data_IF_814864175151
#
_entry.id   IF_814864175151
#
_cell.length_a   1.000
_cell.length_b   1.000
_cell.length_c   1.000
_cell.angle_alpha   90.00
_cell.angle_beta   90.00
_cell.angle_gamma   90.00
#
_symmetry.space_group_name_H-M   'P 1'
#
loop_
_entity.id
_entity.type
_entity.pdbx_description
1 polymer ?
#
# COMPACT_ATOMS: atom_id res chain seq x y z
N UNK A 1 19.11 -28.81 -7.81
CA UNK A 1 19.39 -27.27 -7.87
C UNK A 1 18.32 -26.63 -7.07
N UNK A 2 18.55 -26.12 -5.83
CA UNK A 2 17.00 -25.07 -5.43
C UNK A 2 17.07 -23.84 -5.60
N UNK A 3 16.35 -23.42 -6.93
CA UNK A 3 15.84 -21.89 -7.33
C UNK A 3 15.80 -20.75 -6.06
N UNK A 4 17.11 -20.15 -6.04
CA UNK A 4 16.58 -19.22 -4.76
C UNK A 4 15.26 -18.49 -5.80
N UNK A 5 14.29 -18.20 -5.28
CA UNK A 5 12.88 -17.59 -5.35
C UNK A 5 13.55 -16.04 -5.35
N UNK A 6 13.98 -15.12 -5.83
CA UNK A 6 14.76 -13.78 -5.74
C UNK A 6 13.07 -13.13 -5.53
N UNK A 7 13.11 -13.02 -4.04
CA UNK A 7 11.40 -12.86 -3.68
C UNK A 7 11.40 -10.99 -3.65
N UNK A 8 11.18 -10.51 -4.62
CA UNK A 8 10.84 -8.85 -4.82
C UNK A 8 9.84 -8.36 -3.68
N UNK A 9 10.38 -7.50 -2.55
CA UNK A 9 9.27 -7.21 -1.88
C UNK A 9 9.28 -5.91 -2.01
N UNK A 10 8.22 -5.33 -3.12
CA UNK A 10 8.04 -3.75 -3.22
C UNK A 10 7.93 -2.98 -2.11
N UNK A 11 8.50 -1.89 -1.79
CA UNK A 11 8.15 -0.91 -0.76
C UNK A 11 7.93 0.35 -0.92
N UNK A 12 7.20 0.66 -0.41
CA UNK A 12 6.37 2.20 -1.02
C UNK A 12 6.25 3.03 0.12
N UNK A 13 6.35 4.57 0.42
CA UNK A 13 6.15 5.45 1.73
C UNK A 13 4.72 5.76 1.64
N UNK A 14 3.93 6.24 2.99
CA UNK A 14 2.56 6.67 2.60
C UNK A 14 2.15 7.97 1.78
N UNK A 15 1.47 8.47 1.20
CA UNK A 15 0.75 9.47 0.58
C UNK A 15 0.91 10.45 1.01
N UNK A 16 0.88 11.71 0.64
CA UNK A 16 1.15 13.27 1.14
C UNK A 16 0.18 13.18 2.61
N UNK A 17 0.24 13.53 3.93
CA UNK A 17 -0.41 13.32 5.02
C UNK A 17 -0.38 15.06 5.70
N UNK A 18 -1.59 15.21 6.26
CA UNK A 18 -1.69 16.82 7.18
C UNK A 18 -0.63 16.44 8.20
N UNK A 19 0.80 17.01 8.38
CA UNK A 19 2.15 16.96 9.23
C UNK A 19 1.29 17.48 10.49
N UNK A 20 0.81 17.12 11.37
CA UNK A 20 0.59 17.40 12.70
C UNK A 20 1.49 16.54 13.30
N UNK A 21 2.54 17.50 13.77
CA UNK A 21 3.89 17.60 14.05
C UNK A 21 3.31 17.27 15.60
N UNK A 22 2.42 17.67 16.39
CA UNK A 22 2.41 18.60 17.63
C UNK A 22 0.99 17.77 17.86
N UNK A 23 0.23 16.94 17.10
CA UNK A 23 -1.04 16.54 18.05
C UNK A 23 -1.03 14.59 17.36
N UNK A 24 -1.01 13.82 18.43
CA UNK A 24 -2.05 12.09 18.36
C UNK A 24 -1.01 11.89 17.83
N UNK A 25 0.64 11.88 18.62
CA UNK A 25 1.72 10.98 18.19
C UNK A 25 2.15 10.85 16.75
N UNK A 26 1.58 12.31 16.40
CA UNK A 26 2.29 12.14 14.58
C UNK A 26 1.37 11.44 14.00
N UNK A 27 0.16 11.06 14.15
CA UNK A 27 -0.74 10.26 13.47
C UNK A 27 -1.60 10.75 12.79
N UNK A 28 -1.14 11.58 11.91
CA UNK A 28 -2.38 12.53 10.50
C UNK A 28 -3.16 11.42 9.55
N UNK A 29 -3.82 12.04 9.03
CA UNK A 29 -4.47 11.68 7.74
C UNK A 29 -4.15 12.11 6.67
N UNK A 30 -4.52 11.19 5.68
CA UNK A 30 -3.91 11.50 3.94
C UNK A 30 -4.90 13.06 3.45
N UNK A 31 -3.87 13.51 3.38
CA UNK A 31 -4.34 14.88 2.10
C UNK A 31 -5.10 14.35 1.34
N UNK A 32 -6.57 14.70 0.93
CA UNK A 32 -7.50 14.56 -0.20
C UNK A 32 -7.06 14.80 -1.60
N UNK A 33 -7.59 14.14 -2.79
CA UNK A 33 -7.22 14.29 -3.88
C UNK A 33 -6.36 13.48 -4.31
N UNK A 34 -5.46 12.67 -3.68
CA UNK A 34 -4.97 11.84 -3.91
C UNK A 34 -4.88 10.44 -5.11
N UNK A 35 -6.12 10.39 -5.37
CA UNK A 35 -6.85 9.40 -5.90
C UNK A 35 -6.05 8.92 -7.53
N UNK A 36 -5.63 9.79 -8.42
CA UNK A 36 -5.09 9.34 -9.46
C UNK A 36 -3.49 9.29 -9.14
N UNK A 37 -2.73 9.42 -8.25
CA UNK A 37 -1.92 8.84 -7.90
C UNK A 37 -1.83 7.22 -7.48
N UNK A 38 -2.91 6.64 -6.20
CA UNK A 38 -3.32 5.55 -6.07
C UNK A 38 -3.66 4.71 -7.22
N UNK A 39 -4.17 5.46 -8.51
CA UNK A 39 -4.45 4.56 -9.61
C UNK A 39 -3.23 4.13 -10.36
N UNK A 40 -2.63 5.22 -10.88
CA UNK A 40 -1.13 5.48 -11.28
C UNK A 40 -0.02 3.84 -10.70
N UNK A 41 -0.16 3.65 -9.56
CA UNK A 41 -0.12 2.66 -8.44
C UNK A 41 -0.74 1.28 -8.50
N UNK A 42 -2.02 1.77 -8.97
CA UNK A 42 -2.92 0.12 -8.91
C UNK A 42 -2.51 -0.26 -10.12
N UNK A 43 -2.33 0.35 -11.41
CA UNK A 43 -1.86 -0.13 -12.72
C UNK A 43 -0.71 -0.69 -13.41
N UNK A 44 0.26 -0.16 -12.44
CA UNK A 44 1.59 -0.71 -11.97
C UNK A 44 1.84 -2.16 -11.36
N UNK A 45 0.96 -1.59 -10.42
CA UNK A 45 0.94 -3.26 -9.35
C UNK A 45 0.41 -4.67 -10.05
N UNK A 46 -0.69 -4.09 -11.20
CA UNK A 46 -1.67 -5.38 -11.60
C UNK A 46 -0.69 -5.63 -12.81
N UNK A 47 -0.16 -4.83 -13.86
CA UNK A 47 0.61 -4.88 -14.66
C UNK A 47 1.68 -6.27 -14.59
N UNK A 48 2.71 -5.81 -13.10
CA UNK A 48 3.61 -6.83 -12.36
C UNK A 48 3.09 -7.81 -12.01
N UNK A 49 1.76 -8.02 -11.22
CA UNK A 49 1.17 -8.96 -10.45
C UNK A 49 1.24 -10.12 -11.48
N UNK A 50 0.46 -9.64 -12.76
CA UNK A 50 -0.36 -10.47 -14.17
C UNK A 50 1.39 -10.93 -14.84
N UNK A 51 2.33 -10.24 -15.33
CA UNK A 51 3.53 -10.74 -15.67
C UNK A 51 3.89 -11.71 -14.70
N UNK A 52 3.89 -11.76 -13.80
CA UNK A 52 4.14 -12.53 -12.90
C UNK A 52 3.28 -14.13 -12.38
N UNK A 53 2.35 -13.80 -13.30
CA UNK A 53 1.40 -15.02 -13.39
C UNK A 53 0.49 -15.21 -11.95
N UNK A 54 0.36 -14.61 -11.00
CA UNK A 54 0.26 -14.24 -9.84
C UNK A 54 -1.54 -13.30 -9.90
N UNK A 55 -2.17 -13.46 -8.41
CA UNK A 55 -4.04 -13.54 -8.78
C UNK A 55 -4.31 -12.76 -7.48
N UNK A 56 -3.17 -12.07 -6.18
CA UNK A 56 -3.04 -12.27 -5.42
C UNK A 56 -2.13 -10.95 -4.72
N UNK A 57 -2.61 -9.62 -4.30
CA UNK A 57 -1.73 -8.53 -3.87
C UNK A 57 -1.95 -8.36 -2.13
N UNK A 58 -0.75 -8.28 -1.72
CA UNK A 58 -1.08 -8.26 0.90
C UNK A 58 -0.13 -6.99 0.38
N UNK A 59 -1.31 -6.12 0.84
CA UNK A 59 -0.22 -4.87 1.60
C UNK A 59 -0.20 -4.84 2.96
N UNK A 60 1.21 -4.62 3.52
CA UNK A 60 1.65 -4.94 4.92
C UNK A 60 1.77 -3.48 4.57
N UNK A 61 1.12 -2.85 5.98
CA UNK A 61 1.34 -1.52 6.29
C UNK A 61 1.74 -1.38 7.72
N UNK A 62 1.97 -0.31 8.64
CA UNK A 62 1.69 0.07 9.86
C UNK A 62 0.44 -0.22 10.48
N UNK A 63 0.85 0.36 11.57
CA UNK A 63 -0.78 0.90 12.00
C UNK A 63 -0.98 2.00 12.28
N UNK A 64 0.01 2.98 11.86
CA UNK A 64 -0.40 4.44 11.30
C UNK A 64 -1.58 4.41 10.33
N UNK A 65 -2.48 5.45 10.60
CA UNK A 65 -3.72 6.30 10.00
C UNK A 65 -3.38 6.34 8.37
N UNK A 66 -2.43 7.25 8.45
CA UNK A 66 -1.81 7.70 6.89
C UNK A 66 -1.05 5.99 6.30
N UNK A 67 -0.57 5.43 6.56
CA UNK A 67 0.07 4.20 5.86
C UNK A 67 -1.21 3.51 5.75
N UNK A 68 -2.23 2.97 6.44
CA UNK A 68 -3.14 2.31 6.82
C UNK A 68 -4.06 3.06 5.37
N UNK A 69 -4.48 4.40 5.26
CA UNK A 69 -5.28 4.91 4.38
C UNK A 69 -4.59 5.05 2.87
N UNK A 70 -3.21 4.92 2.44
CA UNK A 70 -2.39 4.93 1.96
C UNK A 70 -3.09 3.49 1.32
N UNK A 71 -2.71 2.82 1.74
CA UNK A 71 -2.58 0.51 1.15
C UNK A 71 -4.00 1.12 1.16
N UNK A 72 -5.01 1.09 1.50
CA UNK A 72 -6.82 1.02 1.34
C UNK A 72 -7.03 1.71 0.05
N UNK A 73 -7.01 3.15 0.10
CA UNK A 73 -6.48 3.50 -1.50
C UNK A 73 -6.33 3.11 -2.70
N UNK A 74 -4.90 2.62 -2.40
CA UNK A 74 -4.53 1.95 -3.71
C UNK A 74 -5.07 0.45 -3.60
N UNK A 75 -5.70 0.04 -2.71
CA UNK A 75 -6.74 -1.47 -2.99
C UNK A 75 -7.58 -1.06 -3.78
N UNK A 76 -8.33 0.07 -3.39
CA UNK A 76 -9.67 0.28 -3.70
C UNK A 76 -9.84 0.48 -5.60
N UNK A 77 -8.51 1.21 -5.47
CA UNK A 77 -8.38 1.71 -7.36
C UNK A 77 -7.90 0.43 -8.07
N UNK A 78 -7.34 -0.86 -6.98
CA UNK A 78 -7.34 -2.01 -7.64
C UNK A 78 -8.40 -2.87 -8.02
N UNK A 79 -9.15 -2.91 -7.04
CA UNK A 79 -10.51 -3.56 -7.05
C UNK A 79 -11.49 -3.30 -8.19
N UNK A 80 -11.29 -1.85 -8.10
CA UNK A 80 -11.90 -1.11 -9.34
C UNK A 80 -11.36 -1.47 -11.00
N UNK A 81 -10.18 -1.45 -10.89
CA UNK A 81 -9.58 -2.36 -12.27
C UNK A 81 -9.86 -4.07 -12.69
N UNK A 82 -9.53 -4.60 -11.79
CA UNK A 82 -9.75 -5.53 -11.89
C UNK A 82 -10.39 -5.96 -10.56
N UNK A 83 -11.63 -6.55 -10.47
CA UNK A 83 -12.59 -7.26 -9.49
C UNK A 83 -11.92 -9.01 -9.04
N UNK A 84 -11.46 -9.17 -9.69
CA UNK A 84 -10.98 -11.05 -9.55
C UNK A 84 -9.80 -10.91 -8.71
N UNK A 85 -8.98 -9.83 -8.72
CA UNK A 85 -7.49 -9.42 -7.85
C UNK A 85 -7.89 -9.65 -6.42
N UNK A 86 -7.14 -10.62 -5.66
CA UNK A 86 -7.48 -11.15 -4.44
C UNK A 86 -6.51 -9.50 -3.75
N UNK A 87 -7.27 -8.70 -3.35
CA UNK A 87 -6.65 -8.21 -2.11
C UNK A 87 -6.50 -7.82 -0.66
N UNK A 88 -5.68 -8.03 0.12
CA UNK A 88 -5.53 -7.83 1.23
C UNK A 88 -4.70 -6.36 2.12
N UNK A 89 -5.10 -6.01 2.82
CA UNK A 89 -4.42 -4.81 4.16
C UNK A 89 -4.41 -5.48 5.01
N UNK A 90 -2.72 -5.76 5.77
CA UNK A 90 -2.90 -6.07 7.13
C UNK A 90 -1.65 -5.26 7.28
N UNK A 91 -2.11 -4.63 8.74
CA UNK A 91 -1.15 -3.69 9.73
C UNK A 91 -0.82 -4.76 10.71
N UNK A 92 0.74 -3.55 10.71
CA UNK A 92 1.46 -4.33 11.91
C UNK A 92 2.79 -3.21 12.45
N UNK A 93 1.87 -3.52 13.76
CA UNK A 93 2.64 -2.54 14.46
C UNK A 93 4.54 -2.42 14.45
N UNK A 94 5.18 -3.27 14.34
CA UNK A 94 6.33 -3.41 13.98
C UNK A 94 6.83 -2.73 13.04
N UNK A 95 6.17 -1.65 11.97
CA UNK A 95 6.46 -1.32 10.67
C UNK A 95 6.13 0.03 11.12
N UNK A 96 5.88 0.19 12.21
CA UNK A 96 5.57 1.96 12.64
C UNK A 96 7.09 2.72 12.23
N UNK A 97 7.18 4.05 11.87
CA UNK A 97 8.13 4.85 12.47
C UNK A 97 8.79 4.88 13.69
N UNK A 98 10.10 4.90 13.73
CA UNK A 98 11.35 4.99 14.52
C UNK A 98 10.50 6.14 15.16
N UNK A 99 10.35 6.44 16.76
CA UNK A 99 10.38 8.11 17.23
C UNK A 99 11.89 8.50 17.82
#
# INVERSE_FOLDING_TARGET
MQEKLDRNIPVMRHFDDIDDLLNFDRDGNLIPGQEAKALLIAEELISEVKKEEKRAIMFVCSSKRRATQTAHLVADEIRKIDNKMKVRVVQQDGLSAID
#
